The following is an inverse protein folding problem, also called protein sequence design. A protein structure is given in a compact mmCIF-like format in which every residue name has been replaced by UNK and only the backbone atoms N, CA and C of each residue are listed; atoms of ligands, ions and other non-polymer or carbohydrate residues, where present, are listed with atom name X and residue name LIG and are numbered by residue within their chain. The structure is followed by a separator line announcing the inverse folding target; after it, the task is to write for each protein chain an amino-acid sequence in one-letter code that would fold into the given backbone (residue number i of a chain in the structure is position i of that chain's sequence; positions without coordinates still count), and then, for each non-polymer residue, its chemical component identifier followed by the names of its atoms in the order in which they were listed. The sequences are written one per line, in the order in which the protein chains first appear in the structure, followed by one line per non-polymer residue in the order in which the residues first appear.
data_IF_848367419433
#
_entry.id   IF_848367419433
#
_cell.length_a   1.000
_cell.length_b   1.000
_cell.length_c   1.000
_cell.angle_alpha   90.00
_cell.angle_beta   90.00
_cell.angle_gamma   90.00
#
_symmetry.space_group_name_H-M   'P 1'
#
loop_
_entity.id
_entity.type
_entity.pdbx_description
1 polymer ?
#
# COMPACT_ATOMS: atom_id res chain seq x y z
N UNK A 1 -5.24 -18.25 -12.25
CA UNK A 1 -5.03 -18.22 -10.81
C UNK A 1 -3.94 -18.95 -10.26
N UNK A 2 -3.77 -20.19 -10.03
CA UNK A 2 -2.82 -21.61 -9.57
C UNK A 2 -1.42 -21.25 -10.33
N UNK A 3 -1.40 -21.13 -11.43
CA UNK A 3 -0.08 -20.93 -12.33
C UNK A 3 0.50 -19.64 -12.66
N UNK A 4 -0.28 -18.71 -12.06
CA UNK A 4 -0.19 -17.44 -12.10
C UNK A 4 0.07 -16.84 -10.94
N UNK A 5 -0.14 -16.94 -9.97
CA UNK A 5 0.17 -17.11 -8.16
C UNK A 5 1.24 -17.75 -8.22
N UNK A 6 2.20 -19.25 -8.86
CA UNK A 6 3.20 -19.55 -9.12
C UNK A 6 4.16 -19.09 -9.53
N UNK A 7 3.91 -18.39 -10.45
CA UNK A 7 4.88 -17.42 -11.47
C UNK A 7 4.74 -15.97 -10.72
N UNK A 8 4.00 -15.61 -9.92
CA UNK A 8 4.14 -13.91 -9.06
C UNK A 8 5.06 -14.49 -7.94
N UNK A 9 4.87 -15.58 -7.24
CA UNK A 9 6.02 -15.79 -5.91
C UNK A 9 7.59 -16.18 -6.34
N UNK A 10 7.66 -17.00 -7.80
CA UNK A 10 8.58 -17.18 -8.47
C UNK A 10 9.54 -15.82 -8.79
N UNK A 11 8.65 -15.03 -9.78
CA UNK A 11 9.40 -13.20 -10.10
C UNK A 11 9.57 -12.60 -8.43
N UNK A 12 8.73 -12.56 -7.06
CA UNK A 12 9.13 -12.18 -6.24
C UNK A 12 10.68 -12.56 -5.64
N UNK A 13 10.52 -13.88 -5.47
CA UNK A 13 12.11 -14.46 -5.07
C UNK A 13 13.11 -13.98 -5.96
N UNK A 14 13.14 -13.92 -7.17
CA UNK A 14 13.81 -13.40 -8.24
C UNK A 14 14.16 -12.09 -7.67
N UNK A 15 13.06 -11.00 -7.65
CA UNK A 15 13.76 -9.67 -7.28
C UNK A 15 14.09 -9.27 -6.04
N UNK A 16 14.26 -10.53 -4.86
CA UNK A 16 15.02 -10.54 -3.74
C UNK A 16 16.06 -10.33 -3.39
N UNK A 17 16.32 -11.54 -4.46
CA UNK A 17 18.18 -11.60 -4.92
C UNK A 17 18.29 -10.66 -5.51
N UNK A 18 17.92 -10.32 -6.68
CA UNK A 18 18.18 -9.18 -7.35
C UNK A 18 18.66 -7.58 -6.20
N UNK A 19 17.50 -7.70 -5.23
CA UNK A 19 17.58 -6.26 -4.10
C UNK A 19 19.07 -6.35 -3.37
N UNK A 20 19.47 -7.80 -3.08
CA UNK A 20 20.14 -8.11 -2.55
C UNK A 20 21.58 -7.77 -2.64
N UNK A 21 21.62 -8.57 -4.34
CA UNK A 21 23.28 -7.78 -5.22
C UNK A 21 23.19 -6.66 -5.52
N UNK A 22 22.22 -6.27 -5.87
CA UNK A 22 21.99 -4.35 -5.75
C UNK A 22 22.39 -3.51 -4.81
N UNK A 23 21.92 -3.96 -3.27
CA UNK A 23 22.68 -3.62 -2.34
C UNK A 23 23.42 -3.33 -1.68
N UNK A 24 24.03 -4.67 -1.74
CA UNK A 24 25.63 -4.73 -1.95
C UNK A 24 26.60 -4.08 -2.53
N UNK A 25 26.02 -3.59 -4.18
CA UNK A 25 26.99 -3.00 -4.92
C UNK A 25 26.77 -1.56 -4.63
N UNK A 26 25.39 -1.21 -3.88
CA UNK A 26 25.34 0.25 -3.60
C UNK A 26 26.09 0.66 -2.27
N UNK A 27 26.18 -0.40 -1.43
CA UNK A 27 27.13 0.13 -0.25
C UNK A 27 28.92 -0.10 -0.99
N UNK A 28 29.00 -0.94 -1.46
CA UNK A 28 30.61 -1.26 -1.84
C UNK A 28 30.94 0.33 -3.11
N UNK A 29 29.86 0.79 -3.79
CA UNK A 29 30.10 1.39 -4.82
C UNK A 29 30.02 3.35 -4.06
N UNK A 30 29.22 3.38 -2.95
CA UNK A 30 28.69 4.90 -2.93
C UNK A 30 28.95 4.95 -1.38
N UNK A 31 29.44 3.45 -0.37
CA UNK A 31 29.08 3.54 0.81
C UNK A 31 27.67 3.64 1.46
N UNK A 32 27.09 3.75 1.43
CA UNK A 32 25.45 3.80 1.53
C UNK A 32 24.28 3.31 0.86
N UNK A 33 23.74 2.51 2.37
CA UNK A 33 22.18 1.74 1.50
C UNK A 33 21.15 2.80 0.75
N UNK A 34 20.45 2.39 -0.16
CA UNK A 34 19.14 3.06 -0.66
C UNK A 34 18.03 3.26 -0.26
N UNK A 35 17.37 3.78 0.53
CA UNK A 35 15.87 3.74 0.89
C UNK A 35 15.29 3.32 -0.72
N UNK A 36 15.03 3.11 -1.61
CA UNK A 36 14.43 2.84 -2.76
C UNK A 36 14.46 1.27 -2.69
N UNK A 37 16.04 0.93 -2.75
CA UNK A 37 16.20 -0.96 -2.60
C UNK A 37 15.58 -1.89 -1.54
N UNK A 38 15.57 -0.92 -0.24
CA UNK A 38 14.37 -1.00 0.92
C UNK A 38 12.64 -1.28 0.38
N UNK A 39 12.28 -0.08 -0.15
CA UNK A 39 10.85 -0.37 -0.55
C UNK A 39 10.47 -1.59 -0.96
N UNK A 40 11.65 -1.41 -2.31
CA UNK A 40 11.52 -2.45 -3.12
C UNK A 40 10.91 -4.12 -2.36
N UNK A 41 12.24 -4.25 -2.16
CA UNK A 41 12.22 -5.42 -0.97
C UNK A 41 11.23 -5.39 -0.36
N UNK A 42 10.66 -4.82 0.67
CA UNK A 42 8.59 -4.53 1.13
C UNK A 42 7.93 -4.75 0.11
N UNK A 43 7.89 -4.28 -0.79
CA UNK A 43 6.78 -4.69 -2.30
C UNK A 43 7.11 -5.97 -2.17
N UNK A 44 8.36 -6.94 -2.55
CA UNK A 44 8.48 -7.70 -3.01
C UNK A 44 7.94 -9.08 -1.72
N UNK A 45 8.28 -8.79 -0.88
CA UNK A 45 7.82 -9.88 0.49
C UNK A 45 6.22 -9.17 0.81
N UNK A 46 5.34 -8.30 0.65
CA UNK A 46 3.86 -7.59 0.57
C UNK A 46 3.81 -8.74 -0.55
N UNK A 47 4.11 -9.34 -2.05
CA UNK A 47 3.99 -9.50 -3.02
C UNK A 47 4.04 -11.39 -2.60
N UNK A 48 4.41 -11.72 -1.48
CA UNK A 48 4.84 -12.91 -1.55
C UNK A 48 3.77 -13.53 0.24
N UNK A 49 2.64 -12.53 0.56
CA UNK A 49 2.42 -12.00 1.63
C UNK A 49 3.07 -12.44 2.81
N UNK A 50 4.17 -11.92 3.16
CA UNK A 50 4.75 -11.68 4.70
C UNK A 50 5.02 -10.42 4.74
N UNK A 51 4.04 -10.42 5.17
CA UNK A 51 3.43 -8.55 5.64
C UNK A 51 4.50 -7.76 7.05
N UNK A 52 5.02 -9.05 7.45
CA UNK A 52 5.61 -8.24 9.02
C UNK A 52 6.79 -8.17 8.07
N UNK A 53 7.43 -8.56 7.25
CA UNK A 53 8.70 -8.39 6.48
C UNK A 53 8.21 -6.58 5.66
N UNK A 54 7.63 -7.03 5.10
CA UNK A 54 7.01 -5.85 4.28
C UNK A 54 7.14 -4.44 4.96
N UNK A 55 6.33 -4.79 6.12
CA UNK A 55 6.28 -3.23 7.47
C UNK A 55 7.60 -3.20 7.62
N UNK A 56 8.58 -4.28 7.92
CA UNK A 56 9.99 -3.87 8.91
C UNK A 56 11.10 -3.32 7.46
N UNK A 57 10.71 -3.27 6.26
CA UNK A 57 11.21 -3.34 5.05
C UNK A 57 10.97 -1.49 4.85
N UNK A 58 9.65 -1.43 4.63
CA UNK A 58 9.48 0.09 4.48
C UNK A 58 9.80 0.84 5.65
N UNK A 59 9.46 0.63 6.95
CA UNK A 59 9.91 0.98 7.91
C UNK A 59 11.66 1.78 7.70
N UNK A 60 12.37 0.62 7.62
CA UNK A 60 13.45 1.06 7.31
C UNK A 60 13.74 1.72 6.18
N UNK A 61 13.21 1.95 5.34
CA UNK A 61 13.09 2.35 4.00
C UNK A 61 12.61 4.16 4.48
N UNK A 62 11.88 4.57 5.29
CA UNK A 62 11.18 5.47 5.94
C UNK A 62 12.11 6.23 6.94
N UNK A 63 12.75 5.52 7.54
CA UNK A 63 13.97 6.51 8.66
C UNK A 63 14.98 6.57 8.15
N UNK A 64 15.33 5.86 6.71
CA UNK A 64 16.60 6.53 5.85
C UNK A 64 16.43 7.51 5.24
N UNK A 65 15.24 7.82 4.74
CA UNK A 65 14.99 8.88 4.09
C UNK A 65 13.51 9.53 4.41
N UNK A 66 13.53 10.04 5.61
CA UNK A 66 12.20 11.08 6.60
C UNK A 66 11.24 11.75 4.89
N UNK A 67 11.55 11.83 4.23
CA UNK A 67 11.05 12.33 2.60
C UNK A 67 10.76 11.24 1.73
N UNK A 68 11.03 10.21 2.48
CA UNK A 68 10.30 9.02 1.00
C UNK A 68 8.63 8.64 1.57
N UNK A 69 8.17 9.17 1.04
CA UNK A 69 6.62 9.39 1.31
C UNK A 69 5.39 7.85 1.13
N UNK A 70 6.23 7.48 -0.06
CA UNK A 70 6.17 5.47 -0.31
C UNK A 70 6.50 4.88 0.20
N UNK A 71 7.59 4.91 1.25
CA UNK A 71 7.77 3.89 1.80
C UNK A 71 6.87 3.94 3.25
N UNK A 72 6.43 5.03 3.67
CA UNK A 72 5.88 5.82 4.64
C UNK A 72 4.17 5.05 4.67
N UNK A 73 3.51 5.32 2.95
CA UNK A 73 2.57 4.75 2.99
C UNK A 73 2.21 3.53 2.29
N UNK A 74 3.03 2.92 2.44
CA UNK A 74 3.31 1.35 1.77
C UNK A 74 3.30 0.76 3.33
N UNK A 75 4.01 1.24 4.46
CA UNK A 75 4.14 0.82 5.55
C UNK A 75 2.73 1.12 6.49
N UNK A 76 1.83 1.95 6.19
CA UNK A 76 0.59 2.24 6.66
C UNK A 76 -0.37 1.25 5.75
N UNK A 77 -0.11 0.67 4.57
CA UNK A 77 -0.61 -0.37 4.00
C UNK A 77 -0.85 -1.57 4.41
N UNK A 78 0.57 -1.82 4.67
CA UNK A 78 0.95 -2.99 4.91
C UNK A 78 0.44 -3.55 6.55
N UNK A 79 0.86 -2.15 7.47
CA UNK A 79 0.18 -2.63 8.79
C UNK A 79 -1.51 -2.61 9.04
N UNK A 80 -2.43 -1.94 8.26
CA UNK A 80 -3.70 -2.38 8.04
C UNK A 80 -3.75 -3.71 7.63
N UNK A 81 -2.86 -4.57 6.87
CA UNK A 81 -2.53 -6.24 6.30
C UNK A 81 -2.97 -6.73 7.41
N UNK A 82 -2.12 -6.34 8.23
CA UNK A 82 -1.61 -6.79 9.94
C UNK A 82 -2.52 -6.60 11.13
N UNK A 83 -3.76 -5.77 10.37
CA UNK A 83 -4.22 -5.40 11.74
C UNK A 83 -4.17 -4.54 12.41
N UNK A 84 -3.35 -3.82 12.42
CA UNK A 84 -3.15 -2.50 12.99
C UNK A 84 -3.73 -1.49 12.46
N UNK A 85 -4.92 -1.71 13.03
CA UNK A 85 -6.11 -0.78 11.86
C UNK A 85 -5.97 0.76 12.45
N UNK A 86 -5.93 0.67 14.06
CA UNK A 86 -5.39 2.40 14.45
C UNK A 86 -4.22 3.23 14.00
N UNK A 87 -3.01 2.27 13.86
CA UNK A 87 -1.78 3.18 13.89
C UNK A 87 -1.73 3.07 12.43
N UNK A 88 -2.21 2.18 11.42
CA UNK A 88 -2.55 2.22 10.08
C UNK A 88 -3.13 3.78 9.52
N UNK A 89 -4.70 3.92 10.10
CA UNK A 89 -5.48 4.81 9.56
C UNK A 89 -5.19 6.33 10.19
N UNK A 90 -4.31 6.03 11.75
CA UNK A 90 -3.31 7.15 12.40
C UNK A 90 -2.51 8.20 11.14
N UNK A 91 -1.67 7.32 10.36
CA UNK A 91 -0.45 7.13 9.33
C UNK A 91 -0.88 7.73 7.85
N UNK A 92 -1.98 6.71 7.95
CA UNK A 92 -2.72 7.03 6.71
C UNK A 92 -3.19 8.84 6.58
N UNK A 93 -3.95 9.21 7.75
CA UNK A 93 -4.73 10.64 8.20
C UNK A 93 -3.03 11.56 8.10
N UNK A 94 -2.57 11.23 8.59
CA UNK A 94 -1.01 12.12 8.75
C UNK A 94 -0.60 12.21 7.41
N UNK A 95 -0.61 11.34 6.36
CA UNK A 95 -0.08 11.36 5.30
C UNK A 95 -1.30 12.64 4.49
N UNK A 96 -2.53 11.87 4.06
CA UNK A 96 -3.04 12.70 3.76
C UNK A 96 -3.54 14.26 4.13
N UNK A 97 -3.30 14.55 5.19
CA UNK A 97 -3.25 16.21 5.71
C UNK A 97 -1.40 16.96 5.07
N UNK A 98 -0.79 15.91 4.98
CA UNK A 98 0.81 16.36 4.71
C UNK A 98 0.59 16.79 3.40
N UNK A 99 0.08 15.55 2.58
CA UNK A 99 -0.16 15.67 0.92
C UNK A 99 -1.16 15.44 0.71
N UNK A 100 -2.32 16.53 0.61
CA UNK A 100 -3.54 16.06 0.06
C UNK A 100 -3.95 16.35 -1.65
N UNK A 101 -2.85 15.98 -2.20
CA UNK A 101 -2.60 15.45 -3.51
C UNK A 101 -2.74 13.48 -3.38
N UNK A 102 -2.67 13.15 -2.49
CA UNK A 102 -1.78 12.01 -2.60
C UNK A 102 -3.39 10.73 -2.54
N UNK A 103 -4.16 10.44 -3.24
CA UNK A 103 -5.00 10.21 -3.60
C UNK A 103 -5.07 8.74 -3.43
N UNK A 104 -3.99 7.88 -3.07
CA UNK A 104 -3.86 6.12 -2.28
C UNK A 104 -4.34 6.52 -0.91
N UNK A 105 -3.72 7.74 -0.11
CA UNK A 105 -4.13 7.85 1.12
C UNK A 105 -5.76 8.07 1.44
N UNK A 106 -6.10 8.53 0.37
CA UNK A 106 -7.44 9.27 0.61
C UNK A 106 -8.47 8.22 0.40
N UNK A 107 -8.46 7.01 -0.78
CA UNK A 107 -8.73 6.08 -1.10
C UNK A 107 -8.62 4.72 0.73
N UNK A 108 -7.46 5.01 0.86
CA UNK A 108 -7.07 3.73 1.89
C UNK A 108 -8.08 4.32 2.98
N UNK A 109 -8.22 5.58 3.34
CA UNK A 109 -8.83 6.39 4.66
C UNK A 109 -10.45 5.38 4.01
N UNK A 110 -11.26 6.28 2.98
CA UNK A 110 -12.32 5.38 2.49
C UNK A 110 -12.65 3.90 2.79
N UNK A 111 -11.40 3.08 2.43
CA UNK A 111 -11.60 1.78 3.04
C UNK A 111 -11.60 1.60 4.36
N UNK A 112 -10.72 2.04 5.11
CA UNK A 112 -10.58 2.14 6.84
C UNK A 112 -11.70 2.86 7.32
N UNK A 113 -12.40 3.98 6.87
CA UNK A 113 -13.92 4.38 7.98
C UNK A 113 -14.85 3.31 7.35
N UNK A 114 -14.77 2.83 6.67
CA UNK A 114 -15.89 1.71 5.83
C UNK A 114 -16.06 0.69 6.94
N UNK A 115 -14.84 0.30 7.08
CA UNK A 115 -14.78 -1.07 7.79
C UNK A 115 -15.02 -0.43 9.28
N UNK A 116 -14.61 0.50 10.02
CA UNK A 116 -14.89 1.59 11.16
C UNK A 116 -16.48 1.34 11.56
N UNK A 117 -17.22 1.25 10.10
CA UNK A 117 -18.29 1.65 10.44
C UNK A 117 -19.04 3.46 9.79
N UNK A 118 -17.97 4.19 9.77
CA UNK A 118 -17.83 5.86 10.02
C UNK A 118 -18.01 5.74 8.15
N UNK A 119 -19.40 5.71 7.89
CA UNK A 119 -19.69 5.86 6.74
C UNK A 119 -19.84 7.18 5.66
N UNK A 120 -20.16 8.20 6.62
CA UNK A 120 -20.02 9.78 5.82
C UNK A 120 -18.71 9.90 5.74
N UNK A 121 -17.52 9.34 7.21
CA UNK A 121 -15.44 9.75 6.07
C UNK A 121 -15.72 9.13 5.07
N UNK A 122 -15.92 7.85 4.96
CA UNK A 122 -15.62 6.77 4.21
C UNK A 122 -16.01 7.59 2.42
N UNK A 123 -17.15 8.29 2.93
CA UNK A 123 -17.67 8.80 1.63
C UNK A 123 -17.23 9.89 0.88
N UNK A 124 -16.94 10.91 2.04
CA UNK A 124 -15.92 11.98 2.10
C UNK A 124 -14.58 11.97 1.55
N UNK A 125 -13.63 10.81 2.04
CA UNK A 125 -12.56 10.70 1.80
C UNK A 125 -12.11 9.53 -0.33
N UNK A 126 -13.58 9.19 -0.20
CA UNK A 126 -13.65 8.20 -1.50
C UNK A 126 -13.75 9.65 -2.55
N UNK A 127 -14.62 10.56 -2.09
CA UNK A 127 -14.99 11.69 -3.10
C UNK A 127 -13.80 12.47 -3.27
N UNK A 128 -12.28 12.78 -2.21
CA UNK A 128 -11.28 13.28 -2.56
C UNK A 128 -10.22 11.98 -3.58
N UNK A 129 -10.12 11.05 -2.78
CA UNK A 129 -9.87 10.17 -4.06
C UNK A 129 -10.20 10.44 -5.41
N UNK A 130 -11.18 10.07 -6.15
CA UNK A 130 -11.73 10.43 -7.45
C UNK A 130 -11.69 11.34 -8.16
N UNK A 131 -11.80 12.26 -7.27
CA UNK A 131 -11.55 13.96 -7.78
C UNK A 131 -10.01 13.68 -7.59
N UNK A 132 -8.80 13.04 -7.59
CA UNK A 132 -7.85 13.33 -7.69
C UNK A 132 -7.18 11.97 -8.94
N UNK A 133 -7.82 11.14 -8.91
CA UNK A 133 -7.46 9.77 -9.51
C UNK A 133 -8.50 9.05 -9.72
N UNK A 134 -9.51 9.30 -11.06
CA UNK A 134 -10.96 8.61 -11.18
C UNK A 134 -10.58 6.95 -11.54
N UNK A 135 -9.30 6.48 -11.44
CA UNK A 135 -9.30 4.90 -11.62
C UNK A 135 -9.11 4.16 -10.37
N UNK A 136 -9.31 5.11 -9.21
CA UNK A 136 -9.60 4.21 -8.35
C UNK A 136 -10.91 3.57 -7.74
N UNK A 137 -11.99 4.05 -8.78
CA UNK A 137 -13.18 3.56 -8.89
C UNK A 137 -13.05 1.97 -9.57
N UNK A 138 -12.06 1.59 -10.21
CA UNK A 138 -11.62 0.23 -10.92
C UNK A 138 -11.21 -0.20 -9.81
N UNK A 139 -12.10 -1.23 -9.51
CA UNK A 139 -11.05 -2.42 -8.39
C UNK A 139 -10.17 -3.17 -9.20
N UNK A 140 -9.81 -3.53 -10.23
CA UNK A 140 -8.96 -4.19 -10.52
C UNK A 140 -7.84 -3.68 -10.84
N UNK A 141 -7.94 -2.32 -10.97
CA UNK A 141 -6.43 -1.13 -11.07
C UNK A 141 -6.29 -1.24 -9.52
N UNK A 142 -6.89 -0.94 -8.36
CA UNK A 142 -6.28 -1.11 -7.32
C UNK A 142 -5.26 -2.78 -6.90
N UNK A 143 -6.20 -3.36 -7.63
CA UNK A 143 -5.74 -5.13 -7.24
C UNK A 143 -4.55 -5.22 -7.74
N UNK A 144 -4.58 -4.86 -9.14
CA UNK A 144 -3.64 -5.58 -10.29
C UNK A 144 -2.37 -4.43 -10.19
N UNK A 145 -3.06 -3.16 -10.30
CA UNK A 145 -1.48 -2.37 -10.53
C UNK A 145 -1.11 -1.61 -9.67
N UNK A 146 -1.81 -0.95 -8.51
CA UNK A 146 -1.87 -0.28 -6.97
C UNK A 146 -1.16 -1.50 -5.87
N UNK A 147 -1.99 -2.87 -6.10
CA UNK A 147 -1.25 -3.98 -5.53
C UNK A 147 -1.35 -3.67 -4.16
N UNK A 148 -2.35 -3.17 -3.77
CA UNK A 148 -2.98 -2.74 -2.54
C UNK A 148 -2.77 -4.37 -1.30
N UNK A 149 -3.02 -4.53 -0.31
CA UNK A 149 -3.16 -4.95 0.37
C UNK A 149 -4.79 -6.10 0.86
N UNK A 150 -4.98 -7.43 0.32
CA UNK A 150 -5.85 -8.09 0.20
C UNK A 150 -7.27 -7.51 1.34
N UNK A 151 -7.06 -7.02 2.32
CA UNK A 151 -7.78 -6.64 3.36
C UNK A 151 -8.35 -5.30 2.76
N UNK A 152 -7.26 -4.35 2.52
CA UNK A 152 -7.86 -2.99 2.16
C UNK A 152 -9.10 -3.22 0.59
N UNK A 153 -8.22 -3.92 -0.13
CA UNK A 153 -9.35 -4.28 -1.66
C UNK A 153 -10.77 -4.75 -1.18
N UNK A 154 -10.42 -6.17 0.16
CA UNK A 154 -11.43 -6.34 0.23
C UNK A 154 -13.09 -5.26 0.89
N UNK A 155 -12.03 -4.74 1.79
CA UNK A 155 -13.09 -3.08 2.40
C UNK A 155 -13.66 -2.43 1.30
N UNK A 156 -12.76 -2.00 0.90
CA UNK A 156 -13.47 -1.04 -0.50
C UNK A 156 -14.03 -1.40 -1.00
N UNK A 157 -13.66 -2.71 -1.69
CA UNK A 157 -14.93 -3.44 -2.94
C UNK A 157 -16.06 -3.68 -2.30
N UNK A 158 -16.58 -3.77 -1.02
CA UNK A 158 -17.53 -3.89 -0.09
C UNK A 158 -18.54 -2.35 0.03
N UNK A 159 -17.59 -1.15 0.34
CA UNK A 159 -18.03 -0.03 -0.10
C UNK A 159 -18.53 -0.30 -1.40
N UNK A 160 -17.77 -0.05 -2.63
CA UNK A 160 -18.34 -0.02 -4.06
C UNK A 160 -19.56 -0.37 -3.60
N UNK A 161 -19.58 -2.05 -3.56
CA UNK A 161 -20.59 -2.59 -4.08
C UNK A 161 -22.26 -1.97 -3.80
N UNK A 162 -21.56 -1.32 -2.45
CA UNK A 162 -23.29 -0.95 -1.36
C UNK A 162 -23.64 0.76 -2.61
N UNK A 163 -22.34 0.93 -3.00
CA UNK A 163 -22.80 2.13 -3.81
C UNK A 163 -23.82 1.83 -5.13
N UNK A 164 -23.25 0.51 -5.52
CA UNK A 164 -23.67 0.24 -6.89
C UNK A 164 -25.16 -0.07 -6.68
N UNK A 165 -25.82 -0.93 -5.61
CA UNK A 165 -27.17 -1.52 -5.19
C UNK A 165 -28.08 -0.07 -4.78
N UNK A 166 -27.23 0.84 -4.20
CA UNK A 166 -28.12 2.55 -3.47
C UNK A 166 -28.52 3.12 -5.32
N UNK A 167 -27.94 2.75 -6.43
CA UNK A 167 -28.61 3.98 -7.49
C UNK A 167 -29.07 3.17 -8.14
N UNK A 168 -29.33 2.23 -7.93
CA UNK A 168 -30.94 0.84 -8.47
C UNK A 168 -32.35 1.21 -8.29
#
# INVERSE_FOLDING_TARGET
MKLECMKGEKRFKEALECYETSNAKSISRYGAEDPVTYNNRGNAHAGLGEWDKAVEFYHKAAEMNKNYVFARANEALALYQLGSYEKSTSMMRFLARKYPGFADMHAALAAAYWKDGSIRASESEWASAMQLDTRYGDINWIRDNRRWPPLLVTDIEQFLSLKSSRVR
#
